data_IF_584873010621
#
_entry.id   IF_584873010621
#
_cell.length_a   1.000
_cell.length_b   1.000
_cell.length_c   1.000
_cell.angle_alpha   90.00
_cell.angle_beta   90.00
_cell.angle_gamma   90.00
#
_symmetry.space_group_name_H-M   'P 1'
#
loop_
_entity.id
_entity.type
_entity.pdbx_description
1 polymer ?
#
# COMPACT_ATOMS: atom_id res chain seq x y z
N UNK A 1 3.78 -14.46 -12.20
CA UNK A 1 5.33 -13.94 -12.92
C UNK A 1 6.78 -13.78 -11.77
N UNK A 2 7.88 -14.53 -11.59
CA UNK A 2 9.07 -13.62 -10.90
C UNK A 2 10.06 -13.63 -11.57
N UNK A 3 11.12 -12.62 -11.48
CA UNK A 3 12.39 -11.86 -11.47
C UNK A 3 13.91 -12.38 -10.95
N UNK A 4 14.10 -13.48 -10.56
CA UNK A 4 15.07 -13.36 -9.63
C UNK A 4 16.41 -14.45 -11.01
N UNK A 5 17.39 -13.67 -11.25
CA UNK A 5 18.41 -13.84 -12.12
C UNK A 5 19.48 -14.89 -11.17
N UNK A 6 19.97 -15.20 -9.76
CA UNK A 6 20.45 -16.44 -9.37
C UNK A 6 19.82 -17.14 -8.47
N UNK A 7 18.58 -17.34 -8.51
CA UNK A 7 17.64 -18.47 -7.99
C UNK A 7 17.72 -19.62 -8.76
N UNK A 8 18.14 -20.65 -8.20
CA UNK A 8 18.35 -22.07 -8.89
C UNK A 8 16.88 -22.65 -9.36
N UNK A 9 15.65 -22.58 -8.29
CA UNK A 9 14.77 -22.88 -8.52
C UNK A 9 13.51 -22.30 -7.41
N UNK A 10 12.63 -21.92 -7.92
CA UNK A 10 11.54 -21.57 -7.25
C UNK A 10 9.95 -22.13 -7.63
N UNK A 11 9.11 -22.03 -6.12
CA UNK A 11 7.70 -22.36 -6.50
C UNK A 11 7.23 -21.37 -5.74
N UNK A 12 6.00 -20.81 -6.61
CA UNK A 12 4.75 -20.48 -5.12
C UNK A 12 3.97 -21.21 -4.51
N UNK A 13 4.06 -20.98 -3.23
CA UNK A 13 2.76 -21.31 -2.36
C UNK A 13 1.71 -20.46 -2.52
N UNK A 14 0.28 -20.96 -2.87
CA UNK A 14 -1.11 -20.68 -2.66
C UNK A 14 -1.99 -21.80 -1.56
N UNK A 15 -1.88 -21.22 -0.97
CA UNK A 15 -2.77 -21.49 0.56
C UNK A 15 -1.70 -22.97 0.71
N UNK A 16 -2.21 -23.91 1.05
CA UNK A 16 -1.58 -25.15 1.35
C UNK A 16 -0.62 -26.09 0.23
N UNK A 17 -0.80 -25.42 -1.24
CA UNK A 17 -0.37 -26.01 -2.35
C UNK A 17 0.73 -25.22 -2.84
N UNK A 18 1.88 -25.83 -2.93
CA UNK A 18 3.15 -25.86 -3.86
C UNK A 18 3.77 -25.59 -5.23
N UNK A 19 3.30 -25.13 -6.19
CA UNK A 19 3.58 -25.49 -7.50
C UNK A 19 4.85 -25.07 -8.15
N UNK A 20 5.46 -25.93 -8.98
CA UNK A 20 6.67 -25.54 -9.50
C UNK A 20 6.83 -24.45 -10.46
N UNK A 21 7.56 -23.51 -10.25
CA UNK A 21 7.68 -22.72 -11.43
C UNK A 21 9.09 -22.93 -12.74
N UNK A 22 8.62 -22.64 -13.87
CA UNK A 22 9.65 -23.12 -14.69
C UNK A 22 10.33 -21.48 -15.34
N UNK A 23 11.39 -21.79 -14.70
CA UNK A 23 12.63 -20.55 -15.67
C UNK A 23 12.64 -20.35 -16.81
N UNK A 24 12.40 -19.30 -17.55
CA UNK A 24 12.42 -18.82 -18.74
C UNK A 24 13.90 -17.88 -18.80
N UNK A 25 14.22 -17.18 -19.91
CA UNK A 25 15.16 -16.19 -20.47
C UNK A 25 15.35 -15.55 -19.14
N UNK A 26 16.36 -14.36 -18.97
CA UNK A 26 16.67 -13.49 -18.40
C UNK A 26 16.42 -13.51 -16.83
N UNK A 27 16.65 -14.96 -16.46
CA UNK A 27 15.99 -15.27 -15.09
C UNK A 27 14.34 -15.00 -14.57
N UNK A 28 13.67 -14.99 -15.21
CA UNK A 28 11.87 -14.78 -15.16
C UNK A 28 11.34 -16.82 -14.97
N UNK A 29 10.58 -16.67 -13.78
CA UNK A 29 10.29 -17.59 -13.51
C UNK A 29 8.57 -17.47 -13.59
N UNK A 30 8.15 -18.62 -13.74
CA UNK A 30 6.43 -17.99 -14.35
C UNK A 30 5.78 -19.79 -14.09
N UNK A 31 4.76 -19.60 -13.57
CA UNK A 31 3.70 -20.42 -13.84
C UNK A 31 2.25 -20.30 -13.86
N UNK A 32 1.41 -21.23 -14.91
CA UNK A 32 -0.03 -20.97 -15.04
C UNK A 32 -0.39 -21.48 -13.96
N UNK A 33 -1.57 -21.39 -13.02
CA UNK A 33 -2.53 -21.87 -12.16
C UNK A 33 -3.86 -21.86 -12.54
N UNK A 34 -4.76 -23.26 -12.78
CA UNK A 34 -6.19 -22.93 -13.34
C UNK A 34 -6.83 -22.82 -12.04
N UNK A 35 -8.18 -21.93 -12.37
CA UNK A 35 -9.07 -21.85 -10.58
C UNK A 35 -9.08 -20.01 -11.47
N UNK A 36 -10.21 -20.23 -9.92
CA UNK A 36 -10.33 -18.39 -9.35
C UNK A 36 -9.47 -18.89 -8.66
N UNK A 37 -7.91 -17.70 -8.24
CA UNK A 37 -7.71 -17.58 -6.93
C UNK A 37 -7.76 -16.00 -6.29
N UNK A 38 -8.76 -16.03 -6.69
CA UNK A 38 -8.51 -14.15 -6.22
C UNK A 38 -9.29 -14.20 -5.02
N UNK A 39 -8.15 -13.48 -3.83
CA UNK A 39 -8.57 -13.52 -2.61
C UNK A 39 -7.60 -14.37 -2.00
N UNK A 40 -6.94 -15.24 -2.29
CA UNK A 40 -6.14 -16.13 -2.16
C UNK A 40 -4.49 -16.18 -1.54
N UNK A 41 -4.03 -16.50 -0.45
CA UNK A 41 -2.91 -15.80 0.28
C UNK A 41 -1.58 -16.57 -0.85
N UNK A 42 -0.70 -16.10 -1.01
CA UNK A 42 0.45 -16.52 -1.58
C UNK A 42 1.57 -16.16 -1.28
N UNK A 43 2.78 -17.18 -1.65
CA UNK A 43 4.68 -16.86 -1.17
C UNK A 43 4.97 -17.27 -2.08
N UNK A 44 6.22 -17.05 -2.29
CA UNK A 44 7.20 -17.54 -3.07
C UNK A 44 8.10 -17.89 -2.09
N UNK A 45 8.71 -19.75 -2.47
CA UNK A 45 9.62 -20.61 -2.59
C UNK A 45 10.44 -20.14 -3.24
N UNK A 46 11.70 -19.50 -2.67
CA UNK A 46 12.85 -19.26 -3.46
C UNK A 46 14.01 -20.30 -2.98
N UNK A 47 15.12 -21.00 -3.42
CA UNK A 47 15.92 -21.64 -3.81
C UNK A 47 17.27 -21.09 -4.29
N UNK A 48 18.01 -20.47 -3.36
CA UNK A 48 19.58 -19.53 -4.05
C UNK A 48 20.67 -20.90 -3.55
N UNK A 49 20.83 -22.10 -2.61
CA UNK A 49 21.68 -23.10 -2.47
C UNK A 49 21.06 -24.22 -1.70
N UNK A 50 20.95 -24.78 -0.23
CA UNK A 50 20.64 -25.95 -0.03
C UNK A 50 18.85 -26.26 0.76
N UNK A 51 18.43 -24.72 0.48
CA UNK A 51 17.47 -24.92 1.45
C UNK A 51 16.89 -23.63 0.73
N UNK A 52 15.19 -24.14 0.30
CA UNK A 52 14.16 -22.92 0.52
C UNK A 52 13.99 -21.92 1.60
N UNK A 53 13.68 -20.39 1.07
CA UNK A 53 13.39 -19.36 1.82
C UNK A 53 12.20 -18.84 1.43
N UNK A 54 11.03 -18.63 2.22
CA UNK A 54 9.67 -18.35 1.92
C UNK A 54 10.13 -16.69 2.06
N UNK A 55 9.53 -15.92 0.86
CA UNK A 55 9.53 -14.61 1.13
C UNK A 55 8.30 -14.06 0.25
N UNK A 56 7.90 -12.90 0.41
CA UNK A 56 6.98 -12.22 -0.17
C UNK A 56 7.30 -11.82 -1.35
N UNK A 57 6.29 -11.11 -2.28
CA UNK A 57 6.31 -10.99 -3.93
C UNK A 57 6.42 -9.46 -3.70
N UNK A 58 7.59 -8.92 -4.51
CA UNK A 58 8.27 -7.29 -4.20
C UNK A 58 7.34 -6.56 -4.89
N UNK A 59 6.27 -7.27 -5.93
CA UNK A 59 5.48 -6.49 -7.14
C UNK A 59 3.53 -7.03 -6.26
N UNK A 60 3.44 -7.39 -5.74
CA UNK A 60 2.00 -7.42 -5.05
C UNK A 60 1.63 -6.42 -4.27
N UNK A 61 0.37 -6.03 -4.74
CA UNK A 61 -0.49 -5.00 -5.20
C UNK A 61 -1.10 -5.36 -3.61
N UNK A 62 -1.29 -6.36 -3.03
CA UNK A 62 -2.14 -6.46 -1.38
C UNK A 62 -1.35 -7.58 -0.76
N UNK A 63 -1.81 -7.75 0.59
CA UNK A 63 -0.96 -8.35 1.65
C UNK A 63 -2.28 -8.97 2.51
N UNK A 64 -1.86 -9.82 3.07
CA UNK A 64 -2.78 -10.26 4.73
C UNK A 64 -2.18 -9.44 5.26
N UNK A 65 -3.01 -8.88 6.89
CA UNK A 65 -2.33 -8.06 7.89
C UNK A 65 -1.41 -8.24 8.86
N UNK A 66 -0.24 -7.55 8.66
CA UNK A 66 1.02 -7.49 8.98
C UNK A 66 1.87 -8.52 8.24
N UNK A 67 1.56 -8.50 6.96
CA UNK A 67 2.69 -9.41 5.40
C UNK A 67 2.67 -10.20 5.52
N UNK A 68 2.23 -11.69 6.51
CA UNK A 68 2.64 -12.97 6.38
C UNK A 68 2.71 -13.67 4.71
N UNK A 69 1.68 -12.75 4.30
CA UNK A 69 1.35 -13.45 3.06
C UNK A 69 0.95 -12.50 2.54
N UNK A 70 1.01 -12.57 0.78
CA UNK A 70 0.61 -11.70 -0.28
C UNK A 70 -1.01 -12.36 -0.51
N UNK A 71 -1.62 -11.43 -1.18
CA UNK A 71 -2.78 -11.79 -1.57
C UNK A 71 -3.01 -11.74 -2.90
N UNK A 72 -3.62 -13.22 -3.68
CA UNK A 72 -3.83 -12.19 -5.28
C UNK A 72 -5.38 -11.42 -5.05
N UNK A 73 -5.64 -10.53 -5.94
CA UNK A 73 -6.26 -9.91 -6.20
C UNK A 73 -6.95 -9.75 -7.88
N UNK A 74 -7.75 -9.71 -8.30
CA UNK A 74 -8.73 -8.95 -9.41
C UNK A 74 -8.13 -7.87 -9.66
N UNK A 75 -7.64 -7.14 -10.29
CA UNK A 75 -7.10 -6.18 -10.01
C UNK A 75 -8.36 -4.80 -11.20
N UNK A 76 -9.20 -5.82 -12.15
CA UNK A 76 -10.20 -4.78 -12.66
C UNK A 76 -11.13 -5.23 -11.56
N UNK A 77 -11.20 -5.83 -11.16
CA UNK A 77 -12.45 -6.13 -9.78
C UNK A 77 -12.77 -4.49 -8.65
N UNK A 78 -10.80 -3.92 -8.63
CA UNK A 78 -11.11 -3.07 -7.89
C UNK A 78 -11.20 -1.32 -8.51
N UNK A 79 -10.48 -1.61 -9.68
CA UNK A 79 -10.32 -0.29 -10.23
C UNK A 79 -11.76 0.29 -11.34
N UNK A 80 -11.79 1.42 -10.06
CA UNK A 80 -13.29 2.12 -10.58
C UNK A 80 -12.45 2.92 -11.23
N UNK A 81 -13.19 3.31 -12.95
CA UNK A 81 -12.70 4.48 -13.37
C UNK A 81 -12.16 5.34 -13.15
N UNK A 82 -11.39 6.22 -12.76
CA UNK A 82 -10.63 7.03 -12.13
C UNK A 82 -10.96 8.42 -13.48
N UNK A 83 -11.58 9.19 -13.41
CA UNK A 83 -12.21 10.35 -14.04
C UNK A 83 -11.26 11.60 -12.93
N UNK A 84 -10.18 11.97 -14.47
CA UNK A 84 -9.47 12.52 -14.01
C UNK A 84 -9.53 14.35 -14.56
N UNK A 85 -9.81 14.95 -13.68
CA UNK A 85 -9.95 16.10 -14.61
C UNK A 85 -8.76 16.83 -15.22
N UNK A 86 -8.74 17.56 -16.01
CA UNK A 86 -7.37 17.95 -16.27
C UNK A 86 -7.18 19.05 -15.08
N UNK A 87 -6.00 18.96 -14.56
CA UNK A 87 -5.20 19.50 -13.54
C UNK A 87 -5.21 21.09 -13.78
N UNK A 88 -4.94 21.89 -13.30
CA UNK A 88 -4.57 23.64 -13.27
C UNK A 88 -2.83 23.38 -14.00
N UNK A 89 -2.43 23.92 -15.03
CA UNK A 89 -1.17 23.60 -15.51
C UNK A 89 -0.11 24.84 -15.02
N UNK A 90 0.58 24.30 -14.13
CA UNK A 90 1.70 25.33 -13.98
C UNK A 90 2.46 26.10 -15.13
N UNK A 91 2.76 27.29 -14.80
CA UNK A 91 3.75 27.71 -15.74
C UNK A 91 5.33 27.19 -15.53
N UNK A 92 5.29 27.36 -13.77
CA UNK A 92 6.58 27.56 -13.32
C UNK A 92 6.95 26.56 -12.15
N UNK A 93 7.77 25.69 -11.80
CA UNK A 93 7.75 24.43 -10.74
C UNK A 93 7.85 25.54 -9.15
N UNK A 94 8.45 26.56 -9.13
CA UNK A 94 8.24 27.44 -8.42
C UNK A 94 6.97 28.13 -7.83
N UNK A 95 5.96 27.69 -8.68
CA UNK A 95 4.60 28.19 -8.24
C UNK A 95 4.02 27.19 -7.04
N UNK A 96 4.67 25.80 -7.06
CA UNK A 96 4.14 24.57 -6.67
C UNK A 96 4.06 24.95 -4.88
N UNK A 97 3.22 25.08 -4.04
CA UNK A 97 3.02 25.43 -2.88
C UNK A 97 2.91 23.92 -2.36
N UNK A 98 3.31 22.99 -1.55
CA UNK A 98 3.49 21.44 -1.47
C UNK A 98 3.35 21.54 0.61
N UNK A 99 2.46 20.86 0.60
CA UNK A 99 1.77 20.50 2.32
C UNK A 99 2.47 18.84 1.93
N UNK A 100 3.19 18.76 3.33
CA UNK A 100 3.82 17.41 3.43
C UNK A 100 2.48 16.77 4.86
N UNK A 101 2.43 15.29 4.76
CA UNK A 101 1.42 15.24 5.74
C UNK A 101 2.10 13.72 6.10
N UNK A 102 1.54 13.22 7.18
CA UNK A 102 1.20 11.96 7.29
C UNK A 102 -0.36 11.68 7.77
N UNK A 103 -0.91 10.06 6.52
CA UNK A 103 -2.20 9.91 6.60
C UNK A 103 -2.87 9.34 7.78
N UNK A 104 -1.81 8.97 9.07
CA UNK A 104 -2.61 9.17 10.75
C UNK A 104 -2.44 10.26 11.23
N UNK A 105 -1.40 10.86 11.10
CA UNK A 105 -1.57 12.02 11.80
C UNK A 105 -1.92 13.26 11.26
N UNK A 106 -2.65 13.41 10.07
CA UNK A 106 -3.14 14.41 10.06
C UNK A 106 -4.54 14.37 10.49
N UNK A 107 -5.55 13.23 10.72
CA UNK A 107 -7.05 13.63 11.27
C UNK A 107 -7.58 12.86 12.64
N UNK A 108 -6.20 12.23 13.55
CA UNK A 108 -6.33 11.72 14.52
C UNK A 108 -6.43 11.80 15.78
N UNK A 109 -6.50 13.44 15.29
CA UNK A 109 -7.05 13.90 16.56
C UNK A 109 -8.36 13.59 17.48
N UNK A 110 -8.24 13.57 18.51
CA UNK A 110 -9.69 12.90 19.32
C UNK A 110 -10.76 14.22 19.16
N UNK A 111 -10.44 15.36 18.82
CA UNK A 111 -11.08 16.68 19.08
C UNK A 111 -11.68 16.68 17.25
N UNK A 112 -11.52 16.24 16.34
CA UNK A 112 -12.11 16.44 15.21
C UNK A 112 -13.20 14.98 15.20
N UNK A 113 -14.02 15.71 14.46
CA UNK A 113 -14.99 15.00 14.24
C UNK A 113 -15.27 13.84 13.05
N UNK A 114 -14.29 13.10 13.05
CA UNK A 114 -13.98 12.20 11.33
C UNK A 114 -14.36 11.18 12.29
N UNK A 115 -15.03 10.24 11.21
CA UNK A 115 -15.57 9.24 11.27
C UNK A 115 -14.51 8.18 11.11
N UNK A 116 -13.65 8.13 10.49
CA UNK A 116 -12.71 6.94 10.54
C UNK A 116 -11.23 7.55 10.58
N UNK A 117 -10.70 8.46 12.29
CA UNK A 117 -9.20 9.14 12.50
C UNK A 117 -8.35 8.15 11.96
N UNK A 118 -7.30 9.32 11.49
CA UNK A 118 -5.81 8.37 11.11
C UNK A 118 -5.86 7.39 9.96
N UNK A 119 -7.01 7.17 9.20
CA UNK A 119 -7.18 6.25 8.03
C UNK A 119 -7.06 7.07 6.69
N UNK A 120 -6.71 6.43 5.47
CA UNK A 120 -6.98 6.97 4.11
C UNK A 120 -8.19 7.59 3.72
N UNK A 121 -9.12 6.86 4.31
CA UNK A 121 -10.49 6.97 4.11
C UNK A 121 -11.20 8.72 4.74
N UNK A 122 -10.03 9.11 6.31
CA UNK A 122 -10.15 10.54 6.49
C UNK A 122 -9.44 11.80 5.67
N UNK A 123 -8.38 11.23 4.91
CA UNK A 123 -7.61 12.44 3.90
C UNK A 123 -8.66 12.87 2.94
N UNK A 124 -9.78 11.94 2.68
CA UNK A 124 -10.79 12.92 1.98
C UNK A 124 -12.07 13.00 2.25
N UNK A 125 -12.36 13.24 3.65
CA UNK A 125 -13.84 13.47 4.29
C UNK A 125 -13.82 14.80 4.51
N UNK A 126 -14.90 15.63 4.04
CA UNK A 126 -14.56 16.37 4.11
C UNK A 126 -15.73 17.38 5.51
N UNK A 127 -15.93 18.41 5.92
CA UNK A 127 -16.68 18.80 7.29
C UNK A 127 -15.96 18.52 8.03
N UNK A 128 -14.93 18.12 8.39
CA UNK A 128 -14.01 17.89 9.52
C UNK A 128 -13.60 19.60 10.15
N UNK A 129 -14.36 19.68 11.44
CA UNK A 129 -13.70 20.85 11.84
C UNK A 129 -13.24 20.70 14.03
N UNK A 130 -12.36 21.80 13.84
CA UNK A 130 -11.89 21.57 15.40
C UNK A 130 -12.75 21.90 16.62
N UNK A 131 -12.70 21.75 17.61
CA UNK A 131 -13.57 22.76 18.19
C UNK A 131 -13.98 24.33 18.65
N UNK A 132 -13.19 24.75 17.81
CA UNK A 132 -13.70 26.06 17.74
C UNK A 132 -13.92 26.19 16.47
N UNK A 133 -14.67 25.29 15.45
CA UNK A 133 -15.32 25.74 14.32
C UNK A 133 -14.78 25.58 12.97
N UNK A 134 -13.25 25.57 13.60
CA UNK A 134 -12.17 26.17 12.45
C UNK A 134 -12.11 24.65 11.22
N UNK A 135 -12.21 24.77 10.08
CA UNK A 135 -11.91 23.90 9.34
C UNK A 135 -11.07 22.80 9.48
N UNK A 136 -10.82 21.80 9.43
CA UNK A 136 -9.63 20.59 9.21
C UNK A 136 -9.74 19.55 8.06
N UNK A 137 -8.77 18.70 7.88
CA UNK A 137 -8.39 17.55 7.24
C UNK A 137 -8.57 18.25 5.83
N UNK A 138 -9.22 17.67 4.63
CA UNK A 138 -9.01 17.85 3.40
C UNK A 138 -9.79 19.47 3.04
N UNK A 139 -10.92 19.81 3.86
CA UNK A 139 -11.26 20.64 3.72
C UNK A 139 -10.24 22.29 3.97
N UNK A 140 -9.54 22.27 5.08
CA UNK A 140 -8.06 22.62 5.54
C UNK A 140 -7.22 22.98 4.18
N UNK A 141 -7.04 21.92 3.66
CA UNK A 141 -5.94 21.84 2.45
C UNK A 141 -6.38 22.77 1.32
N UNK A 142 -7.92 22.52 1.26
CA UNK A 142 -8.04 23.52 -0.47
C UNK A 142 -7.87 24.98 0.36
N UNK A 143 -8.88 25.32 1.61
CA UNK A 143 -8.64 26.78 2.26
C UNK A 143 -7.32 27.37 2.08
N UNK A 144 -6.00 26.16 2.32
CA UNK A 144 -5.05 26.56 2.20
C UNK A 144 -4.18 27.05 1.00
N UNK A 145 -4.90 26.49 0.14
CA UNK A 145 -4.60 26.83 -1.09
C UNK A 145 -3.11 26.04 -1.97
N UNK A 146 -3.36 25.17 -1.37
CA UNK A 146 -1.77 24.36 -1.61
C UNK A 146 -2.14 23.63 -3.18
N UNK A 147 -1.02 23.33 -3.93
CA UNK A 147 -1.16 22.90 -5.24
C UNK A 147 -1.06 21.72 -5.32
N UNK A 148 0.07 20.94 -4.30
CA UNK A 148 0.42 19.58 -3.99
C UNK A 148 0.24 19.21 -2.57
N UNK A 149 -0.78 18.32 -2.42
CA UNK A 149 0.06 17.09 -1.01
C UNK A 149 1.23 16.26 -1.40
N UNK A 150 2.20 15.92 -0.37
CA UNK A 150 3.23 15.08 -0.34
C UNK A 150 2.93 14.02 0.84
N UNK A 151 2.27 13.14 0.38
CA UNK A 151 1.91 11.99 1.66
C UNK A 151 2.62 11.37 2.01
N UNK A 152 3.35 11.54 3.46
CA UNK A 152 4.48 10.47 4.00
C UNK A 152 4.22 9.02 3.52
N UNK A 153 5.49 8.44 3.61
CA UNK A 153 5.08 6.89 3.49
C UNK A 153 3.98 6.48 4.17
N UNK A 154 3.59 5.93 3.28
CA UNK A 154 2.11 5.01 3.15
C UNK A 154 1.98 3.92 2.45
N UNK A 155 3.46 3.60 2.50
CA UNK A 155 3.42 1.61 1.89
C UNK A 155 3.23 0.92 3.14
N UNK A 156 3.60 -0.67 3.06
CA UNK A 156 3.47 -1.50 4.04
C UNK A 156 4.40 -1.70 5.16
N UNK A 157 4.39 -1.14 6.37
CA UNK A 157 5.99 -1.04 7.24
C UNK A 157 5.81 -2.48 8.46
N UNK A 158 6.28 -2.50 9.05
CA UNK A 158 6.77 -3.96 9.68
C UNK A 158 6.41 -3.69 11.01
N UNK A 159 6.54 -2.45 11.33
CA UNK A 159 6.55 -1.97 12.97
C UNK A 159 5.53 -1.85 13.64
N UNK A 160 4.41 -1.65 13.28
CA UNK A 160 2.73 -1.64 13.44
C UNK A 160 2.26 -3.05 13.16
N UNK A 161 1.40 -3.12 14.23
CA UNK A 161 0.27 -5.07 14.52
C UNK A 161 -0.69 -3.83 13.49
N UNK A 162 -0.79 -4.62 12.71
CA UNK A 162 -1.96 -3.67 11.87
C UNK A 162 -3.53 -4.02 12.42
N UNK A 163 -3.63 -5.32 13.24
CA UNK A 163 -4.63 -5.37 14.37
C UNK A 163 -4.90 -4.97 15.53
N UNK A 164 -4.13 -3.79 15.65
CA UNK A 164 -3.97 -2.69 16.82
C UNK A 164 -3.31 -1.50 16.60
N UNK A 165 -3.12 -1.12 15.45
CA UNK A 165 -2.96 0.33 14.96
C UNK A 165 -2.62 1.47 15.66
N UNK A 166 -3.04 1.33 17.03
CA UNK A 166 -2.69 2.35 18.19
C UNK A 166 -2.25 2.27 19.15
N UNK A 167 -1.10 1.06 19.36
CA UNK A 167 -0.41 0.89 19.84
C UNK A 167 0.78 1.00 19.85
N UNK A 168 1.65 0.78 18.46
CA UNK A 168 2.90 1.71 17.70
C UNK A 168 2.66 2.53 17.51
N UNK A 169 3.55 3.56 16.92
CA UNK A 169 3.85 4.46 16.08
C UNK A 169 4.86 3.91 15.23
N UNK A 170 5.08 4.42 13.75
CA UNK A 170 5.92 4.66 12.53
C UNK A 170 5.53 5.48 11.82
N UNK A 171 6.78 6.36 11.32
CA UNK A 171 6.33 7.26 10.23
C UNK A 171 6.44 6.81 8.92
N UNK A 172 6.77 5.06 8.87
CA UNK A 172 6.72 4.74 7.22
C UNK A 172 8.00 4.43 6.79
N UNK A 173 9.14 5.11 7.20
CA UNK A 173 10.59 4.92 6.80
C UNK A 173 10.39 3.55 6.26
N UNK A 174 10.36 2.97 7.16
CA UNK A 174 11.06 1.16 6.87
C UNK A 174 10.10 0.76 6.24
N UNK A 175 9.41 0.62 4.64
CA UNK A 175 8.59 -0.10 4.46
C UNK A 175 9.23 -1.76 4.28
N UNK A 176 8.52 -2.58 3.78
CA UNK A 176 8.38 -4.14 3.56
C UNK A 176 7.63 -4.27 2.21
N UNK A 177 6.90 -3.82 2.07
CA UNK A 177 6.57 -3.73 0.90
C UNK A 177 5.70 -2.49 -0.18
N UNK A 178 6.18 -1.70 -1.40
CA UNK A 178 6.19 -0.53 -1.97
C UNK A 178 5.21 -0.47 -2.74
N UNK A 179 4.17 -1.88 -2.93
CA UNK A 179 3.52 -1.66 -3.71
C UNK A 179 2.08 -2.11 -3.16
N UNK A 180 2.10 -2.09 -1.64
CA UNK A 180 1.25 -2.57 -0.85
C UNK A 180 1.00 -1.33 0.03
N UNK A 181 -0.29 -0.55 0.12
CA UNK A 181 -0.74 0.22 0.88
C UNK A 181 -0.98 -0.20 2.51
N UNK A 182 -0.42 1.02 3.68
CA UNK A 182 0.04 0.75 4.68
C UNK A 182 -1.70 -0.11 5.37
N UNK A 183 -1.58 -1.46 6.02
CA UNK A 183 -3.45 -2.09 6.33
C UNK A 183 -3.57 -1.06 8.07
N UNK A 184 -2.90 -0.20 8.80
CA UNK A 184 -3.30 0.54 9.87
C UNK A 184 -4.10 1.61 9.32
N UNK A 185 -3.46 2.26 8.43
CA UNK A 185 -4.35 3.64 7.76
C UNK A 185 -5.64 3.16 6.99
#
# INVERSE_FOLDING_TARGET
ILLLLLALEVMVKVGNEAYQMERKEKGVFEVTIQGDLDNQEYNYLIRHHKSFHETLDLYAYASNANSNSNIVIDVDKINEPLYLENLPHMKRKTEAIIYELSVRDFTMSKTLNATHPGTFMSLVESGLVTPQGNKAGFDYLVDLGVTHVQIMPMYDFATVDELHPTVMYNWGYDPIQYNVPEGSY
#
